data_IF_544097936706
#
_entry.id   IF_544097936706
#
_cell.length_a   1.000
_cell.length_b   1.000
_cell.length_c   1.000
_cell.angle_alpha   90.00
_cell.angle_beta   90.00
_cell.angle_gamma   90.00
#
_symmetry.space_group_name_H-M   'P 1'
#
loop_
_entity.id
_entity.type
_entity.pdbx_description
1 polymer ?
#
# COMPACT_ATOMS: atom_id res chain seq x y z
N UNK A 1 -4.50 27.83 18.63
CA UNK A 1 -3.49 26.61 19.07
C UNK A 1 -4.23 25.45 18.66
N UNK A 2 -4.33 25.12 17.35
CA UNK A 2 -5.48 24.23 17.01
C UNK A 2 -4.32 23.33 16.55
N UNK A 3 -4.50 21.63 17.53
CA UNK A 3 -3.51 20.81 17.91
C UNK A 3 -3.63 19.84 16.61
N UNK A 4 -2.28 20.15 16.03
CA UNK A 4 -1.85 19.45 14.75
C UNK A 4 -2.13 18.15 15.20
N UNK A 5 -2.75 17.07 14.59
CA UNK A 5 -2.80 15.68 14.63
C UNK A 5 -2.75 15.34 13.37
N UNK A 6 -1.12 14.94 13.20
CA UNK A 6 -0.59 14.08 12.23
C UNK A 6 -1.65 12.49 11.97
N UNK A 7 -1.81 12.07 11.43
CA UNK A 7 -2.51 10.79 10.88
C UNK A 7 -1.39 9.98 11.74
N UNK A 8 -1.84 9.50 12.42
CA UNK A 8 -1.71 8.41 13.63
C UNK A 8 -0.98 7.49 13.21
N UNK A 9 0.80 7.04 12.34
CA UNK A 9 0.85 6.17 12.06
C UNK A 9 0.65 4.88 12.79
N UNK A 10 -0.43 4.12 11.99
CA UNK A 10 -0.35 2.48 12.79
C UNK A 10 0.54 1.24 12.33
N UNK A 11 1.27 1.07 13.39
CA UNK A 11 2.71 0.05 12.55
C UNK A 11 1.57 -1.16 12.35
N UNK A 12 1.04 -1.75 13.45
CA UNK A 12 0.34 -3.02 13.27
C UNK A 12 -0.65 -3.30 11.66
N UNK A 13 -1.32 -2.17 11.32
CA UNK A 13 -1.47 -1.37 9.90
C UNK A 13 -0.75 -2.25 8.90
N UNK A 14 0.16 -1.56 8.74
CA UNK A 14 1.61 -2.05 8.07
C UNK A 14 1.86 -3.48 7.80
N UNK A 15 2.14 -4.30 9.35
CA UNK A 15 2.12 -5.52 9.64
C UNK A 15 0.77 -6.17 9.25
N UNK A 16 -0.03 -5.88 9.12
CA UNK A 16 -1.00 -7.12 8.49
C UNK A 16 -1.00 -7.44 6.96
N UNK A 17 -0.72 -6.00 7.03
CA UNK A 17 -0.47 -5.92 5.24
C UNK A 17 0.88 -6.62 4.72
N UNK A 18 2.10 -6.38 5.61
CA UNK A 18 2.81 -7.56 5.57
C UNK A 18 2.93 -8.92 5.41
N UNK A 19 2.19 -9.38 6.57
CA UNK A 19 1.64 -10.51 6.32
C UNK A 19 0.68 -11.10 5.36
N UNK A 20 0.03 -9.97 5.05
CA UNK A 20 -1.29 -10.90 4.06
C UNK A 20 -0.11 -10.92 1.94
N UNK A 21 0.85 -9.98 2.15
CA UNK A 21 1.25 -10.21 0.87
C UNK A 21 2.42 -11.55 0.98
N UNK A 22 2.99 -11.88 2.15
CA UNK A 22 3.97 -12.64 2.63
C UNK A 22 2.96 -14.40 2.46
N UNK A 23 1.58 -14.36 2.74
CA UNK A 23 0.96 -15.35 2.64
C UNK A 23 0.57 -15.79 0.90
N UNK A 24 0.46 -14.38 0.33
CA UNK A 24 0.46 -14.79 -1.23
C UNK A 24 1.22 -14.92 -1.74
N UNK A 25 3.29 -14.81 -1.43
CA UNK A 25 3.98 -15.14 -2.30
C UNK A 25 4.11 -16.53 -1.78
N UNK A 26 4.28 -17.05 -0.49
CA UNK A 26 4.37 -18.48 -0.27
C UNK A 26 3.06 -19.33 -1.22
N UNK A 27 1.89 -18.92 -1.10
CA UNK A 27 1.16 -19.52 -1.86
C UNK A 27 1.36 -19.64 -3.43
N UNK A 28 2.08 -19.15 -3.99
CA UNK A 28 2.59 -18.77 -5.08
C UNK A 28 3.87 -19.61 -5.72
N UNK A 29 4.33 -19.99 -4.13
CA UNK A 29 5.87 -20.62 -4.10
C UNK A 29 5.18 -22.46 -4.01
N UNK A 30 4.08 -22.84 -4.14
CA UNK A 30 3.29 -23.96 -3.75
C UNK A 30 3.87 -24.39 -2.67
N UNK A 31 3.81 -23.71 -1.17
CA UNK A 31 3.85 -24.10 -0.19
C UNK A 31 2.64 -24.90 0.21
N UNK A 32 2.24 -26.31 0.32
CA UNK A 32 1.14 -26.63 0.62
C UNK A 32 0.20 -26.60 2.05
N UNK A 33 0.76 -26.34 2.87
CA UNK A 33 0.03 -25.69 4.27
C UNK A 33 -0.87 -24.52 4.13
N UNK A 34 -0.59 -23.39 2.82
CA UNK A 34 -1.50 -22.24 2.68
C UNK A 34 -2.05 -22.68 1.46
N UNK A 35 -3.53 -23.41 1.80
CA UNK A 35 -4.25 -23.74 0.67
C UNK A 35 -4.92 -22.07 0.48
N UNK A 36 -5.27 -20.99 1.04
CA UNK A 36 -6.03 -19.67 1.49
C UNK A 36 -5.00 -18.70 0.97
N UNK A 37 -3.90 -18.59 0.48
CA UNK A 37 -2.75 -17.58 0.77
C UNK A 37 -3.46 -16.78 -0.51
N UNK A 38 -4.45 -17.05 -1.13
CA UNK A 38 -5.00 -16.00 -2.25
C UNK A 38 -5.61 -14.87 -1.70
N UNK A 39 -6.43 -15.40 -0.26
CA UNK A 39 -7.18 -14.32 0.73
C UNK A 39 -6.29 -13.26 1.28
N UNK A 40 -5.02 -13.53 0.76
CA UNK A 40 -3.78 -11.83 1.46
C UNK A 40 -4.09 -11.21 0.10
N UNK A 41 -4.62 -11.04 -1.27
CA UNK A 41 -4.55 -9.76 -1.77
C UNK A 41 -6.23 -9.30 -1.81
N UNK A 42 -6.97 -10.02 -0.99
CA UNK A 42 -8.40 -9.30 -0.82
C UNK A 42 -7.66 -8.49 0.78
N UNK A 43 -7.05 -8.93 1.83
CA UNK A 43 -6.97 -8.77 2.35
C UNK A 43 -5.73 -7.05 2.38
N UNK A 44 -4.97 -7.45 1.43
CA UNK A 44 -4.00 -6.24 1.25
C UNK A 44 -4.84 -5.08 0.65
N UNK A 45 -5.71 -5.21 0.08
CA UNK A 45 -6.53 -4.20 -1.04
C UNK A 45 -7.17 -3.36 0.10
N UNK A 46 -8.34 -4.69 0.93
CA UNK A 46 -9.15 -3.72 1.86
C UNK A 46 -8.24 -2.52 2.94
N UNK A 47 -7.39 -3.51 3.12
CA UNK A 47 -6.41 -2.58 4.50
C UNK A 47 -5.97 -1.47 4.10
N UNK A 48 -5.53 -1.42 2.42
CA UNK A 48 -4.66 -0.42 2.13
C UNK A 48 -5.97 1.10 1.98
N UNK A 49 -7.34 0.43 0.94
CA UNK A 49 -8.29 0.88 1.44
C UNK A 49 -8.68 1.47 2.07
N UNK A 50 -8.73 1.31 3.57
CA UNK A 50 -8.82 1.85 4.69
C UNK A 50 -8.00 3.12 5.18
N UNK A 51 -6.20 2.37 4.35
CA UNK A 51 -5.93 3.72 5.10
C UNK A 51 -5.70 4.52 4.10
N UNK A 52 -5.75 4.50 2.89
CA UNK A 52 -5.90 5.59 1.61
C UNK A 52 -7.23 6.27 2.00
N UNK A 53 -8.41 5.92 2.69
CA UNK A 53 -9.50 6.60 2.70
C UNK A 53 -9.13 7.73 3.71
N UNK A 54 -8.42 7.22 4.94
CA UNK A 54 -8.17 7.62 6.57
C UNK A 54 -6.98 9.03 6.06
N UNK A 55 -6.57 9.00 5.16
CA UNK A 55 -5.43 10.23 4.68
C UNK A 55 -6.28 10.77 3.66
N UNK A 56 -7.02 10.43 2.96
CA UNK A 56 -7.73 11.33 2.20
C UNK A 56 -8.74 12.45 3.24
N UNK A 57 -9.32 12.06 4.28
CA UNK A 57 -9.75 12.28 5.13
C UNK A 57 -9.65 13.42 6.43
N UNK A 58 -7.86 13.22 6.68
CA UNK A 58 -7.37 14.08 7.08
C UNK A 58 -6.39 14.83 5.87
N UNK A 59 -6.44 15.21 4.74
CA UNK A 59 -6.14 15.89 3.75
C UNK A 59 -7.42 17.05 3.52
N UNK A 60 -8.19 16.38 3.41
CA UNK A 60 -9.54 17.35 3.36
C UNK A 60 -9.98 18.07 4.41
N UNK A 61 -9.56 17.80 5.78
CA UNK A 61 -9.86 18.01 6.88
C UNK A 61 -8.79 19.49 7.40
N UNK A 62 -7.31 19.38 6.80
CA UNK A 62 -6.62 20.11 7.07
C UNK A 62 -6.57 21.15 5.71
N UNK A 63 -6.71 20.60 4.46
CA UNK A 63 -6.82 22.02 3.48
C UNK A 63 -7.79 22.80 3.41
N UNK A 64 -9.29 22.42 4.16
CA UNK A 64 -10.56 22.80 3.69
C UNK A 64 -11.60 22.26 2.79
N UNK A 65 -10.64 21.46 1.94
CA UNK A 65 -11.50 20.80 0.91
C UNK A 65 -10.65 19.87 -0.09
N UNK A 66 -11.22 19.30 -1.03
CA UNK A 66 -10.41 17.70 -1.59
C UNK A 66 -9.47 18.09 -2.36
N UNK A 67 -8.19 18.57 -2.04
CA UNK A 67 -7.37 18.24 -2.83
C UNK A 67 -7.00 17.29 -3.75
N UNK A 68 -7.31 16.89 -4.93
CA UNK A 68 -6.94 15.42 -5.03
C UNK A 68 -5.75 15.35 -5.93
N UNK A 69 -5.40 16.71 -6.53
CA UNK A 69 -3.98 16.62 -7.28
C UNK A 69 -3.04 16.36 -6.02
N UNK A 70 -2.82 16.94 -5.05
CA UNK A 70 -1.98 17.30 -3.77
C UNK A 70 -2.16 15.74 -3.62
N UNK A 71 -3.00 15.01 -3.63
CA UNK A 71 -3.02 13.46 -2.98
C UNK A 71 -2.78 12.94 -3.85
N UNK A 72 -2.71 12.80 -5.21
CA UNK A 72 -2.31 11.93 -6.18
C UNK A 72 -0.46 11.78 -6.19
N UNK A 73 -0.55 13.24 -6.31
CA UNK A 73 1.40 13.64 -6.46
C UNK A 73 1.86 13.08 -5.33
N UNK A 74 1.98 13.30 -3.67
CA UNK A 74 2.35 12.77 -2.48
C UNK A 74 2.25 11.19 -3.15
N UNK A 75 1.34 10.20 -3.59
CA UNK A 75 1.08 8.79 -3.96
C UNK A 75 1.95 8.69 -4.57
N UNK A 76 2.12 9.05 -5.92
CA UNK A 76 2.88 8.94 -7.31
C UNK A 76 4.43 8.89 -7.16
N UNK A 77 5.09 9.63 -5.95
CA UNK A 77 6.11 10.30 -5.63
C UNK A 77 6.92 8.87 -4.88
N UNK A 78 5.88 8.31 -4.25
CA UNK A 78 5.66 7.19 -3.44
C UNK A 78 5.68 6.07 -4.06
N UNK A 79 4.87 5.31 -4.91
CA UNK A 79 4.64 4.67 -5.99
C UNK A 79 5.29 4.37 -6.87
N UNK A 80 5.69 5.51 -7.50
CA UNK A 80 6.34 5.17 -8.86
C UNK A 80 7.45 4.54 -8.63
N UNK A 81 8.70 4.74 -7.53
CA UNK A 81 10.41 4.59 -8.06
C UNK A 81 10.25 2.91 -7.69
N UNK A 82 9.54 2.39 -6.81
CA UNK A 82 9.52 1.32 -6.55
C UNK A 82 9.18 0.22 -7.86
N UNK A 83 8.03 0.88 -8.52
CA UNK A 83 7.35 0.38 -9.61
C UNK A 83 8.61 0.41 -10.64
N UNK A 84 9.26 1.58 -11.19
CA UNK A 84 9.99 2.37 -12.03
C UNK A 84 11.52 0.87 -12.00
N UNK A 85 11.66 0.55 -10.66
CA UNK A 85 12.55 -0.26 -10.36
C UNK A 85 12.38 -1.50 -10.90
N UNK A 86 11.71 -1.76 -10.05
CA UNK A 86 10.59 -3.32 -10.56
C UNK A 86 10.63 -3.75 -11.98
N UNK A 87 9.79 -3.03 -13.05
CA UNK A 87 9.67 -2.67 -14.34
C UNK A 87 11.59 -2.96 -14.86
N UNK A 88 12.50 -1.65 -14.91
CA UNK A 88 13.93 -2.23 -15.14
C UNK A 88 14.28 -3.48 -14.66
N UNK A 89 14.02 -3.75 -13.65
CA UNK A 89 15.08 -5.10 -13.34
C UNK A 89 14.35 -6.27 -13.97
N UNK A 90 13.28 -6.27 -13.92
CA UNK A 90 12.73 -7.89 -14.79
C UNK A 90 12.91 -7.80 -15.93
N UNK A 91 12.65 -6.74 -16.89
CA UNK A 91 13.00 -5.99 -18.10
C UNK A 91 14.23 -6.84 -18.34
N UNK A 92 15.32 -6.26 -17.78
CA UNK A 92 16.59 -6.85 -18.09
C UNK A 92 16.86 -7.76 -17.59
N UNK A 93 16.67 -8.94 -16.81
CA UNK A 93 16.50 -9.55 -16.12
C UNK A 93 16.23 -11.03 -17.33
N UNK A 94 15.00 -10.58 -17.99
CA UNK A 94 14.26 -11.40 -18.87
C UNK A 94 14.92 -10.81 -20.06
N UNK A 95 15.29 -9.81 -20.64
CA UNK A 95 15.70 -9.59 -21.85
C UNK A 95 17.13 -9.97 -21.79
N UNK A 96 17.92 -10.01 -21.09
CA UNK A 96 19.44 -10.47 -21.05
C UNK A 96 19.29 -11.83 -21.20
#
# INVERSE_FOLDING_TARGET
MSAQRGVKYIPAIDGLRAVAVISVMLYHLGVPWIPGGFLGVDLFFVISGYVITRLLLDSIQRSGGLDLRAFYKSRIRRLLPPLVFMIITTTLFIGV
#
